data_IF_971549729037
#
_entry.id   IF_971549729037
#
_cell.length_a   1.000
_cell.length_b   1.000
_cell.length_c   1.000
_cell.angle_alpha   90.00
_cell.angle_beta   90.00
_cell.angle_gamma   90.00
#
_symmetry.space_group_name_H-M   'P 1'
#
loop_
_entity.id
_entity.type
_entity.pdbx_description
1 polymer ?
#
# COMPACT_ATOMS: atom_id res chain seq x y z
N UNK A 1 -0.07 -14.72 9.55
CA UNK A 1 -1.36 -14.35 10.36
C UNK A 1 -2.89 -14.78 9.73
N UNK A 2 -3.69 -15.12 10.17
CA UNK A 2 -5.19 -15.17 9.70
C UNK A 2 -5.22 -13.93 9.11
N UNK A 3 -6.40 -13.81 8.44
CA UNK A 3 -6.81 -12.41 7.68
C UNK A 3 -7.76 -13.14 7.05
N UNK A 4 -9.36 -12.46 7.56
CA UNK A 4 -10.89 -12.46 7.30
C UNK A 4 -11.38 -11.16 6.71
N UNK A 5 -12.15 -11.36 5.59
CA UNK A 5 -12.94 -10.27 4.74
C UNK A 5 -14.35 -10.65 4.96
N UNK A 6 -15.03 -9.00 5.02
CA UNK A 6 -16.53 -9.02 5.33
C UNK A 6 -16.86 -8.00 4.68
N UNK A 7 -17.98 -8.12 3.49
CA UNK A 7 -18.65 -6.82 3.10
C UNK A 7 -19.49 -6.24 4.21
N UNK A 8 -19.56 -4.49 4.15
CA UNK A 8 -20.08 -3.98 5.02
C UNK A 8 -21.47 -3.79 4.47
N UNK A 9 -22.50 -4.42 5.21
CA UNK A 9 -23.76 -4.32 4.94
C UNK A 9 -24.53 -3.06 4.51
N UNK A 10 -25.36 -2.55 3.26
CA UNK A 10 -25.46 -1.30 2.79
C UNK A 10 -24.65 -0.97 1.80
N UNK A 11 -23.58 -0.64 2.30
CA UNK A 11 -22.11 0.20 1.76
C UNK A 11 -21.74 -0.63 0.64
N UNK A 12 -21.92 0.01 -0.49
CA UNK A 12 -20.93 -0.28 -1.80
C UNK A 12 -19.90 -0.20 -2.27
N UNK A 13 -18.81 -1.66 -2.13
CA UNK A 13 -17.67 -1.74 -2.43
C UNK A 13 -16.89 -1.81 -1.18
N UNK A 14 -17.49 -1.61 0.34
CA UNK A 14 -16.61 -1.44 1.59
C UNK A 14 -16.63 -2.66 2.19
N UNK A 15 -15.08 -2.83 2.40
CA UNK A 15 -15.33 -4.20 3.28
C UNK A 15 -14.30 -4.04 4.36
N UNK A 16 -14.38 -5.01 5.48
CA UNK A 16 -14.23 -5.24 6.55
C UNK A 16 -12.76 -6.45 6.53
N UNK A 17 -11.38 -5.94 6.66
CA UNK A 17 -10.65 -6.52 6.75
C UNK A 17 -9.90 -6.95 8.12
N UNK A 18 -9.94 -8.46 8.61
CA UNK A 18 -9.60 -8.49 9.94
C UNK A 18 -8.01 -9.33 9.80
N UNK A 19 -6.92 -8.43 10.48
CA UNK A 19 -5.84 -8.88 10.36
C UNK A 19 -5.19 -9.68 11.79
N UNK A 20 -5.59 -10.99 11.82
CA UNK A 20 -5.57 -11.46 13.18
C UNK A 20 -6.81 -10.83 14.02
N UNK A 21 -6.53 -10.97 15.53
CA UNK A 21 -7.12 -10.47 16.63
C UNK A 21 -6.42 -8.88 16.42
N UNK A 22 -5.56 -8.54 15.60
CA UNK A 22 -5.10 -7.58 16.14
C UNK A 22 -5.91 -6.00 15.54
N UNK A 23 -5.50 -6.37 13.90
CA UNK A 23 -5.89 -4.83 13.02
C UNK A 23 -7.27 -5.33 12.56
N UNK A 24 -7.68 -4.31 12.28
CA UNK A 24 -9.25 -4.02 11.82
C UNK A 24 -9.06 -2.53 10.34
N UNK A 25 -8.95 -3.17 9.24
CA UNK A 25 -8.71 -2.71 8.14
C UNK A 25 -10.33 -2.39 7.13
N UNK A 26 -10.59 -0.97 6.90
CA UNK A 26 -11.40 -0.60 6.59
C UNK A 26 -10.88 -0.36 4.95
N UNK A 27 -11.69 -1.24 3.87
CA UNK A 27 -11.02 -1.07 2.82
C UNK A 27 -12.29 -1.05 1.64
N UNK A 28 -12.01 0.14 0.69
CA UNK A 28 -12.86 0.47 -0.24
C UNK A 28 -12.24 0.04 -1.56
N UNK A 29 -13.32 -0.42 -2.40
CA UNK A 29 -12.91 -0.44 -3.94
C UNK A 29 -13.64 0.50 -4.85
N UNK A 30 -12.50 1.15 -5.59
CA UNK A 30 -12.85 2.59 -6.22
C UNK A 30 -13.21 1.94 -7.65
N UNK A 31 -14.18 2.63 -7.98
CA UNK A 31 -14.35 2.23 -9.53
C UNK A 31 -14.62 3.72 -10.34
N UNK A 32 -14.61 4.54 -9.88
CA UNK A 32 -14.34 5.88 -10.26
C UNK A 32 -14.03 6.98 -9.00
N UNK A 33 -13.43 8.39 -9.72
CA UNK A 33 -13.14 9.84 -8.93
C UNK A 33 -14.29 10.11 -7.92
N UNK A 34 -15.58 9.91 -7.62
CA UNK A 34 -16.25 9.91 -6.29
C UNK A 34 -16.22 9.30 -5.53
N UNK A 35 -15.39 7.45 -5.74
CA UNK A 35 -15.42 6.62 -4.54
C UNK A 35 -14.38 7.78 -3.87
N UNK A 36 -13.19 7.71 -5.16
CA UNK A 36 -11.72 7.80 -4.17
C UNK A 36 -12.40 9.71 -3.20
N UNK A 37 -12.84 10.61 -4.16
CA UNK A 37 -13.33 12.01 -3.04
C UNK A 37 -14.30 11.65 -1.80
N UNK A 38 -14.54 10.19 -1.68
CA UNK A 38 -15.63 10.01 -0.43
C UNK A 38 -14.71 9.19 0.61
N UNK A 39 -13.64 8.59 -0.01
CA UNK A 39 -12.77 8.15 0.58
C UNK A 39 -11.95 9.05 1.47
N UNK A 40 -11.34 10.12 0.62
CA UNK A 40 -10.69 11.07 0.76
C UNK A 40 -10.88 11.72 1.60
N UNK A 41 -12.22 12.47 1.69
CA UNK A 41 -13.46 13.19 2.75
C UNK A 41 -13.04 12.06 4.58
N UNK A 42 -13.42 10.96 3.83
CA UNK A 42 -13.07 10.01 5.47
C UNK A 42 -12.49 10.08 5.87
N UNK A 43 -10.94 10.10 5.30
CA UNK A 43 -9.50 10.16 5.69
C UNK A 43 -8.60 11.42 6.43
N UNK A 44 -9.75 12.39 5.72
CA UNK A 44 -9.14 13.95 6.45
C UNK A 44 -10.53 13.95 7.39
N UNK A 45 -11.11 13.86 7.49
CA UNK A 45 -11.95 13.77 8.81
C UNK A 45 -11.22 13.17 10.15
N UNK A 46 -10.91 11.99 9.70
CA UNK A 46 -10.48 11.00 10.84
C UNK A 46 -8.91 11.35 10.97
N UNK A 47 -8.22 11.35 9.87
CA UNK A 47 -6.76 12.00 10.39
C UNK A 47 -5.59 13.12 10.48
N UNK A 48 -6.86 13.85 9.93
CA UNK A 48 -6.60 15.54 9.76
C UNK A 48 -7.59 16.37 10.40
N UNK A 49 -7.21 16.38 11.95
CA UNK A 49 -8.27 16.87 12.85
C UNK A 49 -7.73 18.27 12.60
N UNK A 50 -8.68 19.29 12.72
CA UNK A 50 -8.00 20.89 12.88
C UNK A 50 -6.89 21.59 13.80
N UNK A 51 -6.94 20.70 14.81
CA UNK A 51 -5.65 21.28 15.65
C UNK A 51 -4.27 20.63 15.68
N UNK A 52 -4.06 19.63 14.38
CA UNK A 52 -3.01 19.05 14.48
C UNK A 52 -2.51 19.13 13.16
N UNK A 53 -0.83 19.60 13.11
CA UNK A 53 -0.28 19.80 12.02
C UNK A 53 0.49 18.71 11.61
N UNK A 54 -0.08 17.37 11.59
CA UNK A 54 0.58 16.08 11.58
C UNK A 54 0.42 16.23 10.16
N UNK A 55 1.30 15.54 9.47
CA UNK A 55 1.94 14.82 7.86
C UNK A 55 0.96 13.80 7.92
N UNK A 56 -0.24 13.47 6.89
CA UNK A 56 -0.91 12.40 6.79
C UNK A 56 0.10 11.45 6.09
N UNK A 57 0.41 10.31 6.58
CA UNK A 57 1.52 9.11 6.36
C UNK A 57 0.73 8.27 4.73
N UNK A 58 1.05 7.96 3.83
CA UNK A 58 -0.11 7.33 2.90
C UNK A 58 1.09 6.28 2.45
N UNK A 59 0.42 5.18 2.73
CA UNK A 59 1.62 4.28 2.32
C UNK A 59 0.54 3.89 0.74
N UNK A 60 1.80 3.14 0.12
CA UNK A 60 1.38 3.21 -1.75
C UNK A 60 1.76 2.05 -2.26
N UNK A 61 0.81 1.17 -2.48
CA UNK A 61 1.41 -0.45 -3.29
C UNK A 61 1.08 0.02 -4.74
N UNK A 62 1.50 -1.21 -5.42
CA UNK A 62 0.69 -1.61 -6.88
C UNK A 62 0.94 -3.04 -7.23
N UNK A 63 0.06 -3.80 -7.82
CA UNK A 63 0.23 -5.07 -8.15
C UNK A 63 -0.33 -5.27 -10.07
N UNK A 64 -0.41 -6.60 -10.01
CA UNK A 64 -0.31 -7.08 -11.48
C UNK A 64 -0.73 -8.76 -11.24
N UNK A 65 -1.96 -8.38 -12.39
CA UNK A 65 -2.63 -9.82 -12.46
C UNK A 65 -0.72 -11.11 -12.33
N UNK A 66 -0.35 -10.38 -13.39
CA UNK A 66 1.36 -11.14 -13.55
C UNK A 66 1.90 -11.42 -12.39
N UNK A 67 1.95 -10.82 -11.32
CA UNK A 67 2.76 -11.30 -10.09
C UNK A 67 2.61 -13.11 -9.66
N UNK A 68 1.04 -13.22 -9.90
CA UNK A 68 0.48 -14.52 -9.37
C UNK A 68 0.51 -15.61 -10.68
N UNK A 69 0.76 -16.97 -10.01
CA UNK A 69 1.38 -17.99 -10.72
C UNK A 69 0.02 -18.91 -11.54
N UNK A 70 -1.09 -17.74 -11.01
CA UNK A 70 -2.13 -18.18 -11.97
C UNK A 70 -3.21 -16.65 -12.62
N UNK A 71 -2.06 -15.59 -12.82
CA UNK A 71 -2.25 -14.33 -13.60
C UNK A 71 -2.38 -14.72 -15.34
N UNK A 72 -3.53 -14.54 -15.54
CA UNK A 72 -4.01 -14.38 -17.06
C UNK A 72 -3.98 -13.23 -17.23
N UNK A 73 -3.05 -12.33 -18.29
CA UNK A 73 -3.24 -11.96 -19.09
C UNK A 73 -3.52 -11.71 -20.31
N UNK A 74 -4.89 -11.06 -20.87
CA UNK A 74 -5.51 -10.94 -21.91
C UNK A 74 -4.85 -10.20 -23.08
N UNK A 75 -4.07 -11.26 -24.12
CA UNK A 75 -2.83 -10.62 -24.92
C UNK A 75 -2.07 -9.19 -25.22
N UNK A 76 -0.98 -8.83 -25.48
CA UNK A 76 -0.13 -9.17 -27.05
C UNK A 76 0.63 -8.70 -26.92
N UNK A 77 1.78 -9.30 -26.62
CA UNK A 77 3.33 -9.41 -26.89
C UNK A 77 4.07 -10.57 -26.41
N UNK A 78 4.51 -12.00 -27.35
CA UNK A 78 5.74 -11.81 -26.99
C UNK A 78 6.53 -11.98 -26.55
N UNK A 79 7.38 -11.88 -25.88
CA UNK A 79 8.62 -11.15 -25.76
C UNK A 79 9.03 -9.88 -25.09
N UNK A 80 8.01 -9.69 -23.92
CA UNK A 80 8.42 -8.62 -22.75
C UNK A 80 8.54 -9.09 -21.95
N UNK A 81 9.11 -8.14 -20.63
CA UNK A 81 9.64 -9.34 -19.25
C UNK A 81 8.12 -8.87 -18.47
N UNK A 82 8.22 -9.73 -17.62
CA UNK A 82 6.95 -9.75 -16.57
C UNK A 82 7.11 -7.99 -15.67
N UNK A 83 8.20 -7.73 -15.56
CA UNK A 83 8.66 -6.28 -14.83
C UNK A 83 8.31 -5.35 -15.89
N UNK A 84 8.07 -5.63 -17.04
CA UNK A 84 7.61 -4.11 -18.12
C UNK A 84 6.40 -3.63 -18.17
N UNK A 85 5.74 -4.95 -17.76
CA UNK A 85 4.04 -4.24 -17.84
C UNK A 85 3.60 -3.62 -17.05
N UNK A 86 2.76 -2.84 -17.17
CA UNK A 86 1.90 -1.73 -16.57
C UNK A 86 1.34 -2.00 -15.35
N UNK A 87 1.28 -1.71 -14.03
CA UNK A 87 0.31 -1.86 -13.09
C UNK A 87 -0.62 -1.84 -13.27
N UNK A 88 -1.25 -2.75 -12.96
CA UNK A 88 -2.95 -2.85 -12.78
C UNK A 88 -3.73 -2.29 -11.53
N UNK A 89 -3.09 -2.34 -10.81
CA UNK A 89 -4.26 -2.59 -9.35
C UNK A 89 -2.72 -1.53 -8.65
N UNK A 90 -3.39 -0.17 -7.94
CA UNK A 90 -2.84 1.06 -7.32
C UNK A 90 -3.71 0.67 -6.15
N UNK A 91 -2.84 0.88 -4.71
CA UNK A 91 -3.28 0.19 -3.31
C UNK A 91 -2.75 1.31 -2.35
N UNK A 92 -3.62 2.22 -2.20
CA UNK A 92 -3.44 3.30 -1.01
C UNK A 92 -4.10 2.71 0.39
N UNK A 93 -3.25 3.46 1.59
CA UNK A 93 -3.87 3.39 2.32
C UNK A 93 -3.14 4.40 3.41
N UNK A 94 -4.05 5.14 4.66
CA UNK A 94 -3.81 6.52 5.39
C UNK A 94 -4.34 5.37 6.72
N UNK A 95 -3.76 4.89 7.44
CA UNK A 95 -3.94 4.08 8.90
C UNK A 95 -4.24 3.20 8.55
N UNK A 96 -5.61 3.41 8.96
CA UNK A 96 -6.35 1.93 8.87
C UNK A 96 -7.77 1.63 7.69
N UNK A 97 -7.36 2.78 6.88
CA UNK A 97 -7.98 3.33 5.43
C UNK A 97 -7.82 2.87 4.43
N UNK A 98 -8.10 1.98 3.52
CA UNK A 98 -7.24 1.46 2.44
C UNK A 98 -8.44 1.92 1.31
N UNK A 99 -8.00 2.20 0.06
CA UNK A 99 -8.81 2.23 -1.38
C UNK A 99 -7.62 1.18 -2.07
N UNK A 100 -8.60 0.62 -2.70
CA UNK A 100 -8.01 -0.08 -3.97
C UNK A 100 -7.91 0.77 -5.27
N UNK A 101 -7.87 0.74 -6.48
CA UNK A 101 -8.37 1.57 -7.81
C UNK A 101 -7.49 0.77 -9.07
N UNK A 102 -8.45 0.43 -9.80
CA UNK A 102 -7.41 -0.05 -10.99
C UNK A 102 -7.33 0.78 -12.18
N UNK A 103 -5.96 0.69 -12.24
CA UNK A 103 -4.94 1.75 -13.44
C UNK A 103 -5.91 1.48 -14.94
N UNK A 104 -5.63 0.15 -15.10
CA UNK A 104 -5.97 -0.56 -16.51
C UNK A 104 -7.36 -0.81 -16.39
N UNK A 105 -8.13 -0.14 -17.22
CA UNK A 105 -9.49 -0.35 -17.28
C UNK A 105 -9.97 -2.08 -18.45
N UNK A 106 -8.94 -2.51 -19.30
CA UNK A 106 -9.26 -3.60 -19.97
C UNK A 106 -9.09 -4.71 -19.27
N UNK A 107 -9.16 -4.64 -17.85
CA UNK A 107 -9.30 -6.00 -17.14
C UNK A 107 -10.31 -5.67 -16.39
N UNK A 108 -10.99 -4.73 -15.90
CA UNK A 108 -12.29 -4.61 -15.27
C UNK A 108 -13.36 -3.77 -15.12
N UNK A 109 -12.67 -2.84 -16.28
CA UNK A 109 -14.07 -1.99 -16.39
C UNK A 109 -14.25 -1.34 -17.74
N UNK A 110 -15.51 -1.43 -18.48
CA UNK A 110 -15.68 -0.56 -19.59
C UNK A 110 -14.56 0.38 -20.31
N UNK A 111 -13.55 0.71 -21.05
CA UNK A 111 -12.77 1.50 -21.77
C UNK A 111 -12.14 2.64 -21.64
N UNK A 112 -11.32 2.85 -20.64
CA UNK A 112 -10.48 4.24 -20.85
C UNK A 112 -9.74 3.86 -19.35
N UNK A 113 -8.22 4.66 -20.13
CA UNK A 113 -7.63 4.42 -18.35
C UNK A 113 -7.46 5.61 -17.92
N UNK A 114 -8.46 5.07 -16.82
CA UNK A 114 -8.89 6.19 -15.51
C UNK A 114 -7.50 6.66 -14.86
N UNK A 115 -8.04 7.67 -14.39
CA UNK A 115 -6.42 8.00 -13.57
C UNK A 115 -7.31 8.86 -12.84
N UNK A 116 -7.14 8.56 -11.08
CA UNK A 116 -7.65 9.22 -9.87
C UNK A 116 -7.11 10.29 -9.78
N UNK A 117 -7.79 11.78 -10.30
CA UNK A 117 -7.58 12.66 -10.76
C UNK A 117 -7.42 13.37 -8.89
N UNK A 118 -8.41 13.06 -8.51
CA UNK A 118 -8.47 13.34 -6.96
C UNK A 118 -7.54 12.72 -5.72
N UNK A 119 -6.79 11.64 -6.08
CA UNK A 119 -5.96 10.50 -5.53
C UNK A 119 -4.62 11.36 -5.96
N UNK A 120 -4.39 11.80 -7.41
CA UNK A 120 -2.97 12.80 -7.49
C UNK A 120 -3.11 13.88 -6.81
N UNK A 121 -3.96 14.62 -6.35
CA UNK A 121 -3.83 15.60 -5.68
C UNK A 121 -3.99 15.31 -4.47
N UNK A 122 -4.34 14.55 -3.31
CA UNK A 122 -3.98 14.33 -2.31
C UNK A 122 -2.66 14.04 -2.19
N UNK A 123 -1.67 13.18 -2.88
CA UNK A 123 -0.19 12.71 -2.75
C UNK A 123 0.47 13.51 -3.40
N UNK A 124 -0.05 15.16 -3.98
CA UNK A 124 0.77 16.28 -4.02
C UNK A 124 0.82 17.03 -3.10
N UNK A 125 -0.14 17.16 -1.98
CA UNK A 125 -0.62 17.80 -1.26
C UNK A 125 0.77 17.98 0.13
N UNK A 126 0.68 19.17 0.69
CA UNK A 126 2.29 19.73 0.79
C UNK A 126 2.39 18.89 2.36
N UNK A 127 1.10 18.55 2.62
CA UNK A 127 1.09 17.78 4.53
C UNK A 127 0.84 16.48 4.09
N UNK A 128 0.89 15.89 3.31
CA UNK A 128 1.61 14.56 2.70
C UNK A 128 2.68 13.96 2.55
N UNK A 129 2.86 12.81 3.20
CA UNK A 129 4.27 12.14 3.36
C UNK A 129 4.06 10.92 2.38
N UNK A 130 4.08 10.46 1.07
CA UNK A 130 3.93 9.00 0.77
C UNK A 130 5.09 8.32 1.00
N UNK A 131 4.94 6.67 1.74
CA UNK A 131 5.52 5.88 1.92
C UNK A 131 5.67 4.60 0.79
N UNK A 132 6.91 3.56 0.62
CA UNK A 132 6.81 2.91 0.06
C UNK A 132 7.85 1.81 0.05
N UNK A 133 7.68 0.54 -0.57
CA UNK A 133 8.96 -0.47 -0.71
C UNK A 133 8.90 -0.32 -2.09
N UNK A 134 10.75 0.08 -2.89
CA UNK A 134 10.86 0.78 -3.83
C UNK A 134 9.76 1.88 -5.04
N UNK A 135 9.97 2.45 -4.27
CA UNK A 135 8.92 3.64 -4.03
C UNK A 135 9.08 4.88 -5.74
N UNK A 136 11.42 4.47 -5.79
CA UNK A 136 11.52 5.31 -6.76
C UNK A 136 11.14 4.37 -8.19
N UNK A 137 11.27 3.15 -8.08
CA UNK A 137 11.43 2.32 -9.19
C UNK A 137 9.76 2.08 -9.93
N UNK A 138 8.98 2.35 -8.68
CA UNK A 138 7.48 2.25 -8.90
C UNK A 138 6.98 3.99 -9.18
N UNK A 139 7.70 4.90 -9.07
CA UNK A 139 7.43 6.18 -9.56
C UNK A 139 7.83 6.68 -10.94
N UNK A 140 9.13 6.27 -11.78
CA UNK A 140 9.28 6.19 -12.31
C UNK A 140 8.42 5.17 -13.91
N UNK A 141 8.08 4.15 -13.05
CA UNK A 141 6.99 3.39 -14.27
C UNK A 141 5.62 4.08 -13.82
N UNK A 142 5.44 4.28 -12.98
CA UNK A 142 4.08 5.63 -12.62
C UNK A 142 4.27 6.49 -14.10
N UNK A 143 5.28 7.28 -14.39
CA UNK A 143 5.63 8.42 -14.91
C UNK A 143 5.63 7.25 -16.58
N UNK A 144 6.04 6.84 -16.70
CA UNK A 144 6.58 6.25 -18.14
C UNK A 144 5.21 5.39 -18.99
N UNK A 145 4.36 4.92 -17.63
CA UNK A 145 3.20 4.04 -18.16
C UNK A 145 1.99 4.83 -18.28
N UNK A 146 1.60 5.84 -17.46
CA UNK A 146 0.84 6.29 -17.25
C UNK A 146 0.71 7.97 -16.83
N UNK A 147 1.89 8.59 -17.59
CA UNK A 147 2.37 9.91 -17.39
C UNK A 147 2.17 10.37 -15.57
N UNK A 148 2.35 9.61 -14.77
CA UNK A 148 2.34 9.95 -13.47
C UNK A 148 3.20 10.30 -12.61
N UNK A 149 3.82 11.42 -12.69
CA UNK A 149 5.07 11.92 -11.77
C UNK A 149 4.35 11.77 -9.70
N UNK A 150 5.39 10.50 -9.55
CA UNK A 150 5.09 10.99 -8.03
C UNK A 150 5.98 12.06 -7.60
N UNK A 151 5.05 12.51 -6.33
CA UNK A 151 5.42 13.49 -5.36
C UNK A 151 7.01 13.69 -4.69
N UNK A 152 7.75 14.72 -4.44
CA UNK A 152 9.00 14.88 -4.31
C UNK A 152 9.24 14.32 -2.59
N UNK A 153 8.17 14.13 -2.24
CA UNK A 153 8.29 13.39 -0.83
C UNK A 153 7.93 12.26 -0.61
N UNK A 154 8.14 11.45 -1.85
CA UNK A 154 8.29 10.60 -1.74
C UNK A 154 9.07 9.53 -1.11
N UNK A 155 9.03 8.87 0.34
CA UNK A 155 9.78 7.88 0.99
C UNK A 155 10.12 6.50 0.93
N UNK A 156 11.56 6.06 1.09
CA UNK A 156 11.74 4.52 0.64
C UNK A 156 11.54 4.20 2.21
N UNK A 157 11.29 3.58 2.44
CA UNK A 157 10.91 2.50 3.99
C UNK A 157 12.21 1.86 4.60
N UNK A 158 13.01 1.25 3.03
CA UNK A 158 14.06 0.58 3.63
C UNK A 158 15.03 1.58 3.49
N UNK A 159 14.89 2.49 3.17
CA UNK A 159 16.28 3.38 3.77
C UNK A 159 15.83 4.29 4.76
N UNK A 160 15.25 4.44 5.00
CA UNK A 160 14.28 4.79 6.36
C UNK A 160 14.62 3.93 7.50
N UNK A 161 14.17 2.62 7.30
CA UNK A 161 14.67 1.82 8.50
C UNK A 161 15.81 1.04 8.42
N UNK A 162 17.01 1.43 7.15
CA UNK A 162 18.11 1.23 7.71
C UNK A 162 19.01 2.81 8.61
N UNK A 163 18.47 3.81 7.89
CA UNK A 163 19.18 5.05 8.57
C UNK A 163 18.55 4.74 10.67
N UNK A 164 17.90 4.42 10.58
CA UNK A 164 16.89 4.97 11.87
C UNK A 164 17.99 3.24 12.78
N UNK A 165 18.71 2.18 12.32
CA UNK A 165 18.97 1.58 12.85
C UNK A 165 20.71 1.49 12.74
N UNK A 166 21.12 1.89 11.74
CA UNK A 166 22.43 2.81 11.57
C UNK A 166 23.00 3.64 12.69
N UNK A 167 21.95 4.34 13.49
CA UNK A 167 22.17 5.58 14.27
C UNK A 167 21.62 5.05 15.36
N UNK A 168 21.23 3.92 15.81
CA UNK A 168 21.59 2.90 16.90
C UNK A 168 22.75 2.89 17.49
N UNK A 169 24.00 3.67 18.15
CA UNK A 169 25.07 3.38 18.32
C UNK A 169 25.20 2.12 19.69
N UNK A 170 24.78 0.98 18.88
CA UNK A 170 25.36 -0.19 19.92
C UNK A 170 26.01 -1.01 18.65
N UNK A 171 27.51 -0.91 18.85
CA UNK A 171 28.67 -2.35 18.92
C UNK A 171 28.19 -3.02 19.43
N UNK A 172 28.21 -4.18 18.84
CA UNK A 172 27.87 -5.49 19.48
C UNK A 172 26.44 -6.53 20.11
N UNK A 173 25.87 -6.89 18.77
CA UNK A 173 25.34 -7.98 19.03
C UNK A 173 26.60 -8.97 19.32
N UNK A 174 26.56 -9.92 19.93
CA UNK A 174 27.69 -11.09 20.32
C UNK A 174 27.76 -11.72 18.71
N UNK A 175 26.97 -11.93 17.76
CA UNK A 175 27.16 -12.96 16.92
C UNK A 175 26.92 -11.92 15.55
N UNK A 176 27.92 -11.08 15.63
CA UNK A 176 28.92 -10.34 14.79
C UNK A 176 27.75 -10.00 13.21
N UNK A 177 27.25 -9.64 13.53
CA UNK A 177 26.16 -9.60 12.21
C UNK A 177 25.89 -7.79 12.17
N UNK A 178 26.60 -7.33 11.19
CA UNK A 178 26.83 -6.28 10.69
C UNK A 178 25.21 -5.39 10.61
N UNK A 179 25.29 -4.44 10.45
CA UNK A 179 24.06 -3.19 9.94
C UNK A 179 23.09 -4.35 8.58
N UNK A 180 21.97 -4.59 9.71
CA UNK A 180 21.08 -5.19 8.48
C UNK A 180 20.75 -4.74 7.00
N UNK A 181 20.78 -4.83 6.25
CA UNK A 181 20.84 -4.67 5.10
C UNK A 181 19.32 -4.89 4.46
N UNK A 182 18.73 -3.65 4.49
CA UNK A 182 17.60 -3.94 3.96
C UNK A 182 17.11 -4.24 2.81
N UNK A 183 17.87 -3.43 1.83
CA UNK A 183 17.66 -3.02 0.33
C UNK A 183 17.17 -4.49 -0.07
N UNK A 184 17.04 -5.67 0.17
CA UNK A 184 16.69 -7.25 -0.52
C UNK A 184 15.56 -7.07 0.26
N UNK A 185 15.36 -6.42 1.18
CA UNK A 185 13.82 -6.86 1.47
C UNK A 185 12.85 -6.39 0.78
N UNK A 186 11.89 -7.53 0.51
CA UNK A 186 10.50 -7.19 0.23
C UNK A 186 9.53 -6.72 1.44
N UNK A 187 7.95 -6.12 0.82
CA UNK A 187 7.15 -5.74 2.20
C UNK A 187 7.21 -6.56 2.88
N UNK A 188 6.77 -8.01 2.95
CA UNK A 188 6.61 -8.84 4.20
C UNK A 188 7.62 -9.06 4.96
N UNK A 189 9.01 -8.92 4.54
CA UNK A 189 10.41 -9.60 5.29
C UNK A 189 10.65 -7.82 5.86
N UNK A 190 10.52 -6.70 5.39
CA UNK A 190 10.65 -5.15 6.28
C UNK A 190 9.38 -5.07 7.32
N UNK A 191 8.15 -5.77 6.80
CA UNK A 191 7.61 -5.29 7.97
C UNK A 191 7.83 -6.37 9.15
N UNK A 192 7.97 -7.03 9.09
CA UNK A 192 8.23 -8.24 10.31
C UNK A 192 9.32 -7.54 10.66
N UNK A 193 10.63 -6.98 10.23
CA UNK A 193 11.71 -7.10 10.57
C UNK A 193 11.38 -5.35 11.80
N UNK A 194 10.60 -4.24 11.05
CA UNK A 194 9.63 -3.30 11.81
C UNK A 194 8.89 -3.43 12.82
N UNK A 195 7.85 -3.73 12.23
CA UNK A 195 6.85 -3.49 13.45
C UNK A 195 6.76 -5.29 14.48
N UNK A 196 8.21 -5.88 14.06
CA UNK A 196 8.24 -7.24 14.51
C UNK A 196 7.53 -8.57 14.52
N UNK A 197 8.24 -9.39 14.80
CA UNK A 197 7.64 -10.91 14.65
C UNK A 197 6.50 -11.25 14.54
N UNK A 198 5.50 -11.20 15.44
CA UNK A 198 4.22 -11.32 15.09
C UNK A 198 3.52 -10.83 14.00
N UNK A 199 4.22 -10.04 12.96
CA UNK A 199 3.62 -9.75 11.66
C UNK A 199 4.26 -10.40 10.57
N UNK A 200 3.55 -11.69 10.77
CA UNK A 200 3.88 -12.50 9.83
C UNK A 200 3.27 -12.56 8.56
N UNK A 201 3.05 -11.53 8.16
CA UNK A 201 2.09 -11.70 6.56
C UNK A 201 2.74 -12.52 5.64
N UNK A 202 2.13 -13.22 4.53
CA UNK A 202 2.63 -13.93 3.58
C UNK A 202 1.84 -13.95 2.41
N UNK A 203 2.20 -12.85 0.97
CA UNK A 203 1.41 -12.83 -0.10
C UNK A 203 0.93 -14.35 -0.77
N UNK A 204 -0.25 -14.45 -1.09
CA UNK A 204 -0.49 -15.39 -1.90
C UNK A 204 0.08 -15.76 -3.12
N UNK A 205 0.57 -16.63 -3.24
CA UNK A 205 1.47 -17.04 -4.74
C UNK A 205 0.13 -17.08 -5.82
N UNK A 206 -1.02 -17.38 -5.28
CA UNK A 206 -2.27 -17.69 -6.32
C UNK A 206 -3.42 -16.78 -5.89
N UNK A 207 -3.41 -15.58 -6.74
CA UNK A 207 -4.83 -14.85 -6.42
C UNK A 207 -6.07 -15.31 -7.54
N UNK A 208 -7.24 -15.35 -7.78
CA UNK A 208 -7.77 -14.41 -8.63
C UNK A 208 -8.18 -13.55 -8.81
N UNK A 209 -7.66 -12.71 -9.62
CA UNK A 209 -7.36 -11.45 -9.91
C UNK A 209 -8.80 -10.54 -9.77
N UNK A 210 -9.88 -10.97 -10.88
CA UNK A 210 -11.04 -10.54 -11.06
C UNK A 210 -11.93 -11.56 -11.18
N UNK A 211 -13.44 -11.76 -10.93
CA UNK A 211 -14.35 -12.40 -10.98
C UNK A 211 -14.26 -12.60 -12.49
N UNK A 212 -13.90 -13.86 -13.15
CA UNK A 212 -14.35 -13.65 -14.71
C UNK A 212 -15.50 -14.16 -15.20
N UNK A 213 -16.68 -13.15 -15.46
CA UNK A 213 -17.58 -14.19 -16.28
C UNK A 213 -16.92 -14.14 -17.82
N UNK A 214 -16.27 -14.93 -18.92
CA UNK A 214 -15.59 -14.41 -20.50
C UNK A 214 -16.39 -13.97 -20.76
N UNK A 215 -17.39 -13.09 -20.85
CA UNK A 215 -17.98 -12.02 -21.55
C UNK A 215 -17.71 -10.61 -21.04
N UNK A 216 -17.10 -10.50 -22.77
CA UNK A 216 -16.17 -9.47 -23.04
C UNK A 216 -17.47 -7.68 -22.41
N UNK A 217 -18.13 -7.78 -21.94
CA UNK A 217 -19.43 -6.98 -21.67
C UNK A 217 -19.94 -6.48 -20.03
N UNK A 218 -19.16 -7.78 -19.04
CA UNK A 218 -19.30 -7.63 -17.66
C UNK A 218 -18.13 -6.68 -16.74
N UNK A 219 -18.23 -5.13 -16.39
CA UNK A 219 -17.51 -5.07 -15.69
C UNK A 219 -16.86 -5.99 -14.70
N UNK A 220 -15.51 -6.15 -14.74
CA UNK A 220 -14.96 -7.67 -14.21
C UNK A 220 -14.26 -7.19 -12.80
N UNK A 221 -14.93 -7.38 -11.11
CA UNK A 221 -14.64 -7.10 -10.47
C UNK A 221 -13.66 -7.82 -8.94
N UNK A 222 -12.00 -6.69 -8.84
CA UNK A 222 -11.54 -7.67 -8.14
C UNK A 222 -12.13 -8.60 -7.22
N UNK A 223 -11.43 -9.33 -6.81
CA UNK A 223 -12.38 -10.50 -6.35
C UNK A 223 -11.98 -10.27 -4.24
N UNK A 224 -12.38 -10.82 -3.54
CA UNK A 224 -12.48 -10.40 -2.34
C UNK A 224 -11.44 -10.68 -1.62
N UNK A 225 -10.46 -11.95 -2.08
CA UNK A 225 -9.18 -12.54 -2.04
C UNK A 225 -7.91 -11.24 -2.31
N UNK A 226 -8.19 -10.63 -3.75
CA UNK A 226 -7.18 -9.68 -4.18
C UNK A 226 -7.85 -8.54 -3.23
N UNK A 227 -8.90 -7.61 -2.76
CA UNK A 227 -9.42 -6.97 -1.60
C UNK A 227 -8.46 -7.36 -0.35
N UNK A 228 -8.81 -7.94 -0.35
CA UNK A 228 -8.01 -8.57 1.10
C UNK A 228 -6.83 -8.58 1.24
N UNK A 229 -5.92 -9.09 0.45
CA UNK A 229 -4.48 -8.97 0.38
C UNK A 229 -3.41 -7.87 -0.15
N UNK A 230 -4.41 -7.06 -1.23
CA UNK A 230 -4.16 -5.22 -1.21
C UNK A 230 -4.01 -4.71 -0.16
N UNK A 231 -5.34 -5.03 0.44
CA UNK A 231 -5.22 -3.60 1.97
C UNK A 231 -4.44 -3.85 2.69
N UNK A 232 -4.41 -5.30 3.52
CA UNK A 232 -3.04 -5.29 4.33
C UNK A 232 -1.49 -5.41 3.35
N UNK A 233 -1.37 -5.42 2.04
CA UNK A 233 0.12 -4.84 1.64
C UNK A 233 0.03 -3.14 2.27
N UNK A 234 -1.05 -2.16 1.78
CA UNK A 234 -1.56 -1.05 1.69
C UNK A 234 -0.73 -0.56 3.35
N UNK A 235 -2.20 -1.42 4.13
CA UNK A 235 -1.83 -1.49 5.55
C UNK A 235 -0.49 -1.42 6.13
N UNK A 236 0.27 -2.26 5.86
CA UNK A 236 1.39 -2.55 6.07
C UNK A 236 2.46 -1.61 5.86
N UNK A 237 2.42 -1.10 4.66
CA UNK A 237 3.15 0.07 4.46
C UNK A 237 3.00 1.41 4.87
N UNK A 238 1.71 1.70 5.18
CA UNK A 238 1.15 3.03 5.94
C UNK A 238 1.63 2.55 7.52
N UNK A 239 1.63 1.78 7.40
CA UNK A 239 1.87 1.50 9.01
C UNK A 239 3.48 1.38 9.87
N UNK A 240 4.09 0.97 9.08
CA UNK A 240 5.25 1.19 8.81
C UNK A 240 6.23 2.16 8.68
N UNK A 241 5.71 2.94 7.64
CA UNK A 241 5.94 4.21 7.79
C UNK A 241 5.59 5.30 8.98
N UNK A 242 4.88 5.11 9.48
CA UNK A 242 4.38 5.68 10.31
C UNK A 242 5.00 5.56 11.73
N UNK A 243 5.27 4.26 11.84
CA UNK A 243 6.40 3.87 13.02
C UNK A 243 7.40 4.48 13.04
N UNK A 244 7.80 4.67 11.50
CA UNK A 244 9.55 4.87 11.45
C UNK A 244 9.65 6.39 11.77
N UNK A 245 8.60 7.03 10.73
CA UNK A 245 8.68 8.35 11.05
C UNK A 245 8.19 9.15 12.50
N UNK A 246 7.47 8.46 13.18
CA UNK A 246 7.67 8.62 14.88
C UNK A 246 8.65 8.35 15.61
N UNK A 247 9.39 7.40 15.02
CA UNK A 247 10.62 7.34 15.92
C UNK A 247 12.13 8.26 15.00
N UNK A 248 11.88 8.51 13.93
CA UNK A 248 12.77 9.59 13.66
C UNK A 248 12.28 10.71 14.05
N UNK A 249 10.96 11.30 14.08
CA UNK A 249 10.56 12.72 14.97
C UNK A 249 11.07 12.58 16.41
N UNK A 250 10.93 11.12 17.62
CA UNK A 250 11.13 11.52 18.72
C UNK A 250 12.73 11.46 18.86
N UNK A 251 13.54 10.51 18.27
CA UNK A 251 15.12 10.71 18.10
C UNK A 251 15.66 12.04 18.12
N UNK A 252 14.53 12.64 16.74
CA UNK A 252 14.96 14.44 16.31
C UNK A 252 15.04 15.56 17.64
N UNK A 253 13.77 14.83 18.69
CA UNK A 253 13.74 15.39 20.00
C UNK A 253 14.01 15.10 21.48
N UNK A 254 15.03 14.00 20.96
CA UNK A 254 15.29 13.40 22.07
C UNK A 254 14.38 12.90 23.32
N UNK A 255 12.77 12.80 22.76
CA UNK A 255 11.75 12.06 23.58
C UNK A 255 12.07 10.17 23.73
N UNK A 256 11.47 9.85 24.15
CA UNK A 256 11.22 8.49 24.22
C UNK A 256 9.72 8.12 23.47
N UNK A 257 9.96 7.41 22.46
CA UNK A 257 8.67 6.98 21.52
C UNK A 257 7.55 6.26 22.11
N UNK A 258 6.53 7.00 22.44
CA UNK A 258 5.34 7.19 23.15
C UNK A 258 4.34 5.94 21.73
N UNK A 259 4.33 5.33 21.57
CA UNK A 259 3.75 3.93 21.76
C UNK A 259 3.87 3.01 21.53
N UNK A 260 2.82 1.48 22.70
CA UNK A 260 2.61 0.61 22.38
C UNK A 260 1.25 -0.06 22.76
N UNK A 261 -0.29 1.23 23.20
CA UNK A 261 -0.96 1.11 24.07
C UNK A 261 -2.11 1.38 23.06
N UNK A 262 -2.35 2.22 21.80
CA UNK A 262 -3.76 2.24 21.36
C UNK A 262 -4.14 1.82 19.79
N UNK A 263 -3.76 0.62 19.36
CA UNK A 263 -4.27 0.20 18.07
C UNK A 263 -4.71 -1.10 18.40
#
# INVERSE_FOLDING_TARGET
MEVTIQEVPGEHNEFVVRVAARFTITATWAEDDSDIKRWIQRIQKIYRPKNRRRSLVVGLCADRSLNYANGTHVSHSTGVSLKDHPYELLQICVGNHCVMCTMDSTICSWGGKWFPKALKDLLHDGGVTVVGVGIDKFGKKMEKDYGWMMPNKAVELRDLAAQLRGNNGTPNNPDGQTTRDFSRFGLARLARAVLGEEVNFVKPNRITWCNSHWIPCYPQRLTKDMIKYASVEAFLTSYMGATLLDLATAKSVGARPHFLEHY
#
